data_IF_822165531323
#
_entry.id   IF_822165531323
#
_cell.length_a   1.000
_cell.length_b   1.000
_cell.length_c   1.000
_cell.angle_alpha   90.00
_cell.angle_beta   90.00
_cell.angle_gamma   90.00
#
_symmetry.space_group_name_H-M   'P 1'
#
loop_
_entity.id
_entity.type
_entity.pdbx_description
1 polymer ?
#
# COMPACT_ATOMS: atom_id res chain seq x y z
N UNK A 1 -7.15 -9.82 28.49
CA UNK A 1 -7.14 -10.92 29.61
C UNK A 1 -6.68 -10.12 31.07
N UNK A 2 -6.97 -10.82 32.18
CA UNK A 2 -5.91 -10.22 33.44
C UNK A 2 -5.16 -11.28 33.55
N UNK A 3 -3.75 -11.84 34.40
CA UNK A 3 -2.64 -12.52 34.52
C UNK A 3 -2.18 -11.61 35.60
N UNK A 4 -2.85 -12.35 36.57
CA UNK A 4 -2.28 -11.93 38.24
C UNK A 4 -2.85 -10.55 38.17
N UNK A 5 -1.63 -9.31 38.24
CA UNK A 5 -1.84 -7.87 38.28
C UNK A 5 -1.52 -7.11 36.69
N UNK A 6 -1.47 -7.84 35.85
CA UNK A 6 -1.47 -7.79 34.18
C UNK A 6 -2.61 -7.54 33.44
N UNK A 7 -3.02 -6.43 33.11
CA UNK A 7 -3.81 -6.29 31.68
C UNK A 7 -3.02 -6.45 30.82
N UNK A 8 -3.33 -7.79 30.42
CA UNK A 8 -2.91 -8.40 28.44
C UNK A 8 -3.97 -7.92 28.01
N UNK A 9 -3.55 -7.68 26.73
CA UNK A 9 -4.19 -7.61 25.13
C UNK A 9 -4.17 -8.79 24.82
N UNK A 10 -5.80 -9.44 24.34
CA UNK A 10 -6.20 -10.92 23.52
C UNK A 10 -6.44 -10.30 22.86
N UNK A 11 -6.26 -9.91 21.73
CA UNK A 11 -6.41 -9.24 20.24
C UNK A 11 -5.15 -8.50 19.88
N UNK A 12 -5.08 -8.03 18.56
CA UNK A 12 -4.32 -7.57 17.76
C UNK A 12 -4.75 -6.15 17.72
N UNK A 13 -3.67 -5.06 17.67
CA UNK A 13 -4.12 -3.54 17.33
C UNK A 13 -4.23 -3.33 16.04
N UNK A 14 -5.12 -2.51 15.67
CA UNK A 14 -5.17 -2.08 14.05
C UNK A 14 -6.12 -0.42 14.59
N UNK A 15 -5.06 1.13 14.31
CA UNK A 15 -5.79 2.12 14.32
C UNK A 15 -6.56 2.08 13.15
N UNK A 16 -6.59 1.72 12.16
CA UNK A 16 -7.69 1.69 11.12
C UNK A 16 -8.82 1.13 11.19
N UNK A 17 -8.96 0.01 12.13
CA UNK A 17 -9.82 -0.22 12.50
C UNK A 17 -10.66 -0.09 13.78
N UNK A 18 -9.91 0.94 14.59
CA UNK A 18 -10.24 1.12 15.88
C UNK A 18 -9.00 2.06 16.60
N UNK A 19 -9.51 3.32 16.83
CA UNK A 19 -8.44 3.99 17.35
C UNK A 19 -8.64 4.48 19.03
N UNK A 20 -9.09 3.26 19.28
CA UNK A 20 -9.63 3.60 21.08
C UNK A 20 -10.44 2.30 21.57
N UNK A 21 -9.81 1.84 22.92
CA UNK A 21 -10.82 0.64 23.28
C UNK A 21 -10.93 1.02 24.88
N UNK A 22 -12.10 0.30 25.41
CA UNK A 22 -12.17 0.43 26.82
C UNK A 22 -12.67 -1.00 27.39
N UNK A 23 -12.54 -1.05 28.71
CA UNK A 23 -12.52 -2.57 29.63
C UNK A 23 -13.08 -1.96 30.79
N UNK A 24 -13.88 -2.62 31.33
CA UNK A 24 -14.27 -2.70 32.82
C UNK A 24 -13.46 -3.74 33.86
N UNK A 25 -12.60 -3.28 34.64
CA UNK A 25 -11.91 -4.16 35.64
C UNK A 25 -12.49 -3.77 37.03
N UNK A 26 -12.90 -5.20 37.32
CA UNK A 26 -13.72 -5.66 38.82
C UNK A 26 -12.51 -6.16 39.22
N UNK A 27 -12.70 -5.75 40.49
CA UNK A 27 -11.82 -6.33 42.02
C UNK A 27 -12.99 -6.87 42.71
N UNK A 28 -12.92 -7.95 43.53
CA UNK A 28 -13.58 -8.27 44.17
C UNK A 28 -12.68 -8.64 46.01
N UNK A 29 -13.20 -8.22 46.68
CA UNK A 29 -12.60 -8.83 47.73
C UNK A 29 -12.72 -10.33 48.63
N UNK A 30 -12.29 -10.74 49.79
CA UNK A 30 -12.33 -11.95 50.18
C UNK A 30 -14.11 -11.92 50.65
N UNK A 31 -14.82 -11.05 50.69
CA UNK A 31 -16.40 -10.65 51.41
C UNK A 31 -17.17 -11.06 50.15
N UNK A 32 -16.49 -11.36 48.71
CA UNK A 32 -17.20 -10.51 47.65
C UNK A 32 -18.14 -9.06 47.23
N UNK A 33 -17.55 -8.20 47.73
CA UNK A 33 -17.89 -6.88 47.58
C UNK A 33 -16.96 -6.72 46.31
N UNK A 34 -17.75 -6.07 45.30
CA UNK A 34 -17.45 -5.61 44.13
C UNK A 34 -16.68 -4.41 44.01
N UNK A 35 -16.00 -3.43 43.51
CA UNK A 35 -15.45 -2.56 42.65
C UNK A 35 -15.33 -2.41 41.72
N UNK A 36 -15.69 -1.70 40.54
CA UNK A 36 -15.32 -1.63 39.15
C UNK A 36 -14.99 -0.53 38.50
N UNK A 37 -14.28 -0.68 37.69
CA UNK A 37 -13.82 0.81 36.85
C UNK A 37 -13.54 0.62 35.51
N UNK A 38 -14.20 1.38 34.75
CA UNK A 38 -13.88 1.75 33.30
C UNK A 38 -12.18 2.06 33.42
N UNK A 39 -11.81 1.59 32.53
CA UNK A 39 -10.52 1.95 31.74
C UNK A 39 -9.93 2.08 30.23
N UNK A 40 -10.29 3.61 30.16
CA UNK A 40 -9.69 4.13 27.97
C UNK A 40 -8.62 3.95 27.81
N UNK A 41 -8.79 3.49 26.93
CA UNK A 41 -7.09 3.46 26.17
C UNK A 41 -7.66 4.26 24.75
N UNK A 42 -6.08 4.93 24.20
CA UNK A 42 -5.86 4.80 22.74
C UNK A 42 -5.21 3.83 22.16
N UNK A 43 -5.44 3.66 20.76
CA UNK A 43 -4.69 3.37 20.02
C UNK A 43 -3.82 4.30 19.13
N UNK A 44 -2.40 3.84 18.95
CA UNK A 44 -1.33 4.61 18.95
C UNK A 44 -1.60 4.41 17.09
N UNK A 45 -1.71 5.51 16.16
CA UNK A 45 -1.67 5.21 14.43
C UNK A 45 0.12 5.18 14.14
N UNK A 46 0.48 4.27 13.19
CA UNK A 46 1.50 4.28 12.91
C UNK A 46 1.46 3.01 11.67
N UNK A 47 2.46 3.76 10.61
CA UNK A 47 2.50 3.75 9.13
C UNK A 47 2.71 1.60 9.08
N UNK A 48 1.90 0.51 9.08
CA UNK A 48 1.57 -0.53 9.03
C UNK A 48 1.38 -1.30 7.87
N UNK A 49 0.38 -0.56 7.54
CA UNK A 49 0.09 -0.87 5.69
C UNK A 49 0.07 -0.28 4.71
N UNK A 50 1.19 -1.28 3.72
CA UNK A 50 1.04 -1.22 2.90
C UNK A 50 0.65 -0.51 1.74
N UNK A 51 0.93 0.12 0.72
CA UNK A 51 -0.08 0.69 -0.23
C UNK A 51 -0.56 -0.50 -1.50
N UNK A 52 -2.10 0.19 -1.57
CA UNK A 52 -3.40 -0.62 -2.06
C UNK A 52 -3.32 -0.51 -3.73
N UNK A 53 -4.23 -0.87 -4.48
CA UNK A 53 -4.84 -0.48 -5.53
C UNK A 53 -4.29 0.50 -6.17
N UNK A 54 -2.98 0.09 -6.65
CA UNK A 54 -2.01 0.38 -7.73
C UNK A 54 -3.09 0.22 -9.27
N UNK A 55 -3.35 1.25 -9.83
CA UNK A 55 -4.04 1.36 -11.26
C UNK A 55 -3.02 2.31 -12.21
N UNK A 56 -2.50 2.27 -13.53
CA UNK A 56 -2.19 2.45 -14.54
C UNK A 56 -3.76 3.18 -15.62
N UNK A 57 -3.22 4.48 -16.43
CA UNK A 57 -4.30 5.08 -16.55
C UNK A 57 -4.90 4.38 -17.84
N UNK A 58 -3.08 4.37 -18.69
CA UNK A 58 -3.35 3.57 -20.13
C UNK A 58 -2.24 2.36 -20.08
N UNK A 59 -2.95 1.50 -20.71
CA UNK A 59 -2.21 -0.04 -20.93
C UNK A 59 -1.85 0.18 -22.65
N UNK A 60 -2.04 0.99 -23.09
CA UNK A 60 -1.83 1.01 -24.48
C UNK A 60 -0.52 1.50 -25.43
N UNK A 61 0.65 0.89 -25.89
CA UNK A 61 1.33 1.64 -26.65
C UNK A 61 1.14 1.94 -27.65
N UNK A 62 2.20 2.73 -28.75
CA UNK A 62 1.89 2.50 -30.27
C UNK A 62 3.30 2.50 -30.13
N UNK A 63 3.56 1.48 -31.06
CA UNK A 63 5.03 0.91 -31.45
C UNK A 63 5.75 1.99 -31.95
N UNK A 64 7.34 1.98 -31.95
CA UNK A 64 8.23 3.12 -33.01
C UNK A 64 8.17 4.37 -32.53
N UNK A 65 7.66 4.62 -30.89
CA UNK A 65 7.47 6.48 -30.54
C UNK A 65 8.65 5.94 -30.19
N UNK A 66 9.23 7.75 -30.19
CA UNK A 66 10.60 7.74 -29.04
C UNK A 66 10.88 7.36 -27.86
N UNK A 67 12.16 7.69 -26.93
CA UNK A 67 12.52 7.57 -25.69
C UNK A 67 11.66 8.46 -24.91
N UNK A 68 11.49 8.27 -24.05
CA UNK A 68 9.94 8.74 -22.97
C UNK A 68 8.69 9.22 -23.27
N UNK A 69 8.43 8.36 -23.98
CA UNK A 69 7.38 8.26 -24.74
C UNK A 69 5.74 7.75 -23.34
N UNK A 70 5.08 8.73 -23.28
CA UNK A 70 3.98 8.51 -21.93
C UNK A 70 3.28 7.10 -22.35
N UNK A 71 3.11 6.04 -21.17
CA UNK A 71 2.64 5.16 -21.40
C UNK A 71 1.34 5.46 -20.64
N UNK A 72 1.45 5.88 -19.16
CA UNK A 72 0.33 6.33 -18.47
C UNK A 72 1.08 7.01 -17.47
N UNK A 73 -0.11 7.27 -16.30
CA UNK A 73 0.50 7.72 -15.03
C UNK A 73 -0.25 6.86 -14.29
N UNK A 74 0.92 6.77 -13.12
CA UNK A 74 0.19 5.58 -11.78
C UNK A 74 -0.81 6.00 -10.70
N UNK A 75 -1.26 5.59 -10.16
CA UNK A 75 -2.02 5.94 -8.63
C UNK A 75 -2.10 4.89 -8.11
N UNK A 76 -2.17 4.86 -6.49
CA UNK A 76 -2.46 4.20 -5.75
C UNK A 76 -3.17 4.51 -4.14
N UNK A 77 -3.69 3.69 -3.75
CA UNK A 77 -3.89 4.13 -2.27
C UNK A 77 -3.76 3.62 -1.02
N UNK A 78 -3.34 4.79 0.20
CA UNK A 78 -2.40 4.03 1.34
C UNK A 78 -3.62 4.59 2.48
N UNK A 79 -3.60 3.48 3.58
CA UNK A 79 -4.67 4.16 4.46
C UNK A 79 -4.15 4.94 5.70
N UNK A 80 -2.73 5.01 5.80
CA UNK A 80 -1.94 5.48 6.84
C UNK A 80 -1.36 6.61 6.58
N UNK A 81 -1.03 6.90 5.18
CA UNK A 81 -0.13 7.92 4.30
C UNK A 81 -1.41 8.80 3.78
N UNK A 82 -1.12 9.92 4.31
CA UNK A 82 -1.48 11.41 3.53
C UNK A 82 -0.45 11.74 2.17
N UNK A 83 0.77 11.20 2.47
CA UNK A 83 1.75 11.62 1.95
C UNK A 83 2.45 11.08 0.04
N UNK A 84 2.66 11.89 -0.73
CA UNK A 84 2.82 11.32 -2.43
C UNK A 84 3.51 10.17 -2.20
N UNK A 85 2.80 8.81 -2.67
CA UNK A 85 3.60 7.43 -2.83
C UNK A 85 4.41 7.69 -4.30
N UNK A 86 5.49 6.70 -3.99
CA UNK A 86 6.38 6.71 -5.20
C UNK A 86 6.50 5.35 -5.80
N UNK A 87 6.41 4.98 -6.42
CA UNK A 87 6.50 3.95 -8.14
C UNK A 87 7.65 3.45 -8.31
N UNK A 88 7.93 2.26 -8.36
CA UNK A 88 8.97 1.16 -9.57
C UNK A 88 8.57 0.54 -10.47
N UNK A 89 8.76 0.40 -11.35
CA UNK A 89 8.69 -0.77 -12.44
C UNK A 89 9.82 -1.72 -12.67
N UNK A 90 9.81 -2.91 -12.35
CA UNK A 90 10.64 -4.11 -12.00
C UNK A 90 11.20 -4.55 -14.06
N UNK A 91 10.37 -3.52 -14.84
CA UNK A 91 11.86 -3.69 -16.56
C UNK A 91 12.01 -2.00 -16.49
N UNK A 92 12.72 -1.96 -15.69
CA UNK A 92 13.55 -0.62 -16.13
C UNK A 92 14.51 -0.27 -17.16
N UNK A 93 14.79 -1.60 -17.74
CA UNK A 93 15.25 -1.55 -19.35
C UNK A 93 14.69 -0.78 -20.30
N UNK A 94 13.05 -1.44 -20.65
CA UNK A 94 12.53 -0.70 -21.35
C UNK A 94 11.43 0.89 -20.68
N UNK A 95 11.00 0.83 -19.26
CA UNK A 95 10.62 1.63 -18.57
C UNK A 95 11.23 2.68 -17.74
N UNK A 96 10.83 3.55 -16.74
CA UNK A 96 11.29 4.40 -15.62
C UNK A 96 9.83 5.17 -15.36
N UNK A 97 10.00 5.64 -14.25
CA UNK A 97 9.21 6.48 -13.46
C UNK A 97 9.86 7.90 -13.52
N UNK A 98 8.92 8.86 -13.93
CA UNK A 98 9.24 10.37 -14.37
C UNK A 98 8.01 10.90 -13.42
N UNK A 99 8.60 11.82 -13.01
CA UNK A 99 7.75 12.94 -12.54
C UNK A 99 7.03 12.49 -10.88
N UNK A 100 7.22 11.00 -10.04
CA UNK A 100 6.85 10.36 -9.56
C UNK A 100 6.01 9.25 -9.61
N UNK A 101 5.31 9.85 -10.43
CA UNK A 101 4.17 8.45 -11.44
C UNK A 101 3.73 8.89 -13.02
N UNK A 102 4.65 9.32 -13.69
CA UNK A 102 4.53 8.89 -15.24
C UNK A 102 5.42 7.69 -15.39
N UNK A 103 4.44 6.47 -15.71
CA UNK A 103 5.29 5.22 -16.69
C UNK A 103 6.08 5.68 -18.08
N UNK A 104 6.78 6.03 -18.37
CA UNK A 104 7.42 6.64 -19.47
C UNK A 104 8.28 5.46 -20.15
N UNK A 105 8.29 5.51 -21.66
CA UNK A 105 9.65 4.56 -22.44
C UNK A 105 10.78 4.68 -22.08
N UNK A 106 11.69 4.15 -21.82
CA UNK A 106 13.53 4.41 -21.78
C UNK A 106 14.20 4.52 -22.89
N UNK A 107 13.61 4.00 -24.34
CA UNK A 107 14.01 3.60 -25.42
C UNK A 107 12.58 3.97 -26.70
N UNK A 108 13.01 3.66 -27.38
CA UNK A 108 11.39 3.30 -28.89
C UNK A 108 11.33 1.92 -28.49
N UNK A 109 10.29 1.02 -28.29
CA UNK A 109 9.75 -0.06 -28.15
C UNK A 109 9.04 -0.48 -29.52
N UNK A 110 9.44 -2.01 -30.07
CA UNK A 110 9.51 -2.20 -31.62
C UNK A 110 8.45 -3.30 -31.32
N UNK A 111 7.45 -3.75 -32.25
CA UNK A 111 7.36 -5.49 -32.52
C UNK A 111 8.28 -6.15 -32.18
N UNK A 112 8.89 -6.03 -32.80
CA UNK A 112 10.34 -7.19 -32.84
C UNK A 112 10.15 -7.86 -31.17
N UNK A 113 9.55 -7.72 -30.12
CA UNK A 113 9.60 -8.24 -28.86
C UNK A 113 8.46 -8.67 -28.61
N UNK A 114 7.60 -8.82 -29.71
CA UNK A 114 6.14 -9.38 -29.27
C UNK A 114 5.06 -8.32 -29.09
N UNK A 115 4.13 -8.14 -29.11
CA UNK A 115 2.27 -7.63 -29.13
C UNK A 115 2.35 -6.87 -27.82
N UNK A 116 3.24 -7.79 -26.23
CA UNK A 116 2.77 -6.89 -25.43
C UNK A 116 3.90 -7.24 -24.35
N UNK A 117 3.95 -6.39 -23.52
CA UNK A 117 5.10 -6.47 -22.95
C UNK A 117 4.15 -6.39 -20.86
N UNK A 118 4.43 -7.59 -20.11
CA UNK A 118 4.36 -7.82 -18.88
C UNK A 118 5.21 -6.73 -18.44
N UNK A 119 4.84 -5.89 -17.20
CA UNK A 119 5.78 -5.14 -16.24
C UNK A 119 4.80 -5.47 -14.66
N UNK A 120 5.65 -5.61 -13.65
CA UNK A 120 5.08 -5.20 -12.35
C UNK A 120 5.31 -4.11 -11.59
N UNK A 121 4.62 -3.26 -11.18
CA UNK A 121 4.80 -2.17 -10.31
C UNK A 121 4.54 -2.22 -8.94
N UNK A 122 5.37 -1.70 -8.74
CA UNK A 122 5.19 -1.67 -6.88
C UNK A 122 5.17 0.01 -6.66
N UNK A 123 4.17 0.20 -5.43
CA UNK A 123 4.02 1.11 -5.18
C UNK A 123 4.51 1.42 -3.43
N UNK A 124 4.94 2.24 -2.95
CA UNK A 124 6.00 2.49 -1.89
C UNK A 124 5.10 3.77 -1.11
N UNK A 125 5.31 3.90 0.24
CA UNK A 125 5.02 5.03 0.98
C UNK A 125 5.88 5.46 1.58
N UNK A 126 7.10 4.67 1.89
CA UNK A 126 8.52 5.17 2.34
C UNK A 126 8.94 4.09 3.40
N UNK A 127 8.07 3.88 4.22
CA UNK A 127 7.97 2.73 4.89
C UNK A 127 7.79 1.38 4.27
N UNK A 128 6.52 1.17 3.90
CA UNK A 128 5.96 0.34 3.37
C UNK A 128 6.16 -0.35 1.81
N UNK A 129 6.30 -1.45 1.20
CA UNK A 129 6.44 -1.58 -0.27
C UNK A 129 4.87 -2.72 -0.47
N UNK A 130 4.02 -2.10 -1.14
CA UNK A 130 2.70 -2.61 -2.08
C UNK A 130 3.34 -3.65 -2.08
N UNK A 131 2.43 -4.78 -2.14
CA UNK A 131 2.62 -6.65 -3.29
C UNK A 131 3.07 -5.78 -4.60
N UNK A 132 4.20 -6.49 -5.76
CA UNK A 132 3.61 -6.17 -6.92
C UNK A 132 2.83 -6.29 -7.99
N UNK A 133 2.46 -5.25 -9.03
CA UNK A 133 0.76 -5.10 -9.54
C UNK A 133 1.52 -5.51 -10.89
N UNK A 134 0.86 -6.83 -11.79
CA UNK A 134 1.32 -7.10 -12.99
C UNK A 134 0.15 -6.13 -13.77
N UNK A 135 0.80 -5.76 -14.73
CA UNK A 135 0.19 -5.05 -16.27
C UNK A 135 0.82 -5.57 -17.17
N UNK A 136 -0.33 -5.39 -18.01
CA UNK A 136 0.27 -6.09 -19.66
C UNK A 136 -0.26 -5.22 -20.45
N UNK A 137 0.99 -4.35 -21.07
CA UNK A 137 1.19 -3.41 -21.81
C UNK A 137 1.15 -3.81 -23.19
N UNK A 138 0.11 -3.58 -23.86
CA UNK A 138 -0.16 -3.45 -25.41
C UNK A 138 0.37 -2.69 -26.61
N UNK A 139 1.57 -3.35 -27.42
CA UNK A 139 2.28 -2.52 -28.15
C UNK A 139 1.03 -2.64 -29.71
N UNK A 140 0.55 -1.43 -29.71
CA UNK A 140 -0.27 -1.36 -30.83
C UNK A 140 0.45 -0.38 -32.43
N UNK A 141 0.09 -0.63 -33.51
CA UNK A 141 0.81 -0.52 -34.72
C UNK A 141 0.34 0.93 -35.19
N UNK A 142 -0.84 1.34 -34.57
CA UNK A 142 -1.75 2.88 -35.00
C UNK A 142 -3.05 2.55 -34.69
#
# INVERSE_FOLDING_TARGET
>A
TIDNDKLKLNATLDYENATSLNTTIIVTDGNNHTFDKIFNFTVGNIDDTAPTNILLSNVNLIKDQPANTLVGTLSATDVDTNTALTFSVDDTTNFKIVNGNELRTNKSITTALGNTININITASDNTNDSAPQPFTIAITTT
#
